data_IF_693296295460
#
_entry.id   IF_693296295460
#
_cell.length_a   1.000
_cell.length_b   1.000
_cell.length_c   1.000
_cell.angle_alpha   90.00
_cell.angle_beta   90.00
_cell.angle_gamma   90.00
#
_symmetry.space_group_name_H-M   'P 1'
#
loop_
_entity.id
_entity.type
_entity.pdbx_description
1 polymer ?
#
# COMPACT_ATOMS: atom_id res chain seq x y z
N UNK A 1 10.96 -54.86 -12.20
CA UNK A 1 10.05 -53.77 -12.20
C UNK A 1 10.25 -52.38 -11.09
N UNK A 2 11.25 -51.55 -11.32
CA UNK A 2 11.96 -51.04 -10.24
C UNK A 2 11.28 -49.79 -10.14
N UNK A 3 10.83 -49.19 -9.32
CA UNK A 3 9.88 -48.54 -8.89
C UNK A 3 10.81 -47.48 -8.27
N UNK A 4 11.06 -46.21 -9.41
CA UNK A 4 11.39 -44.74 -8.87
C UNK A 4 11.01 -44.17 -7.91
N UNK A 5 11.86 -43.95 -6.49
CA UNK A 5 11.43 -43.60 -5.50
C UNK A 5 10.96 -41.89 -5.53
N UNK A 6 9.98 -41.62 -4.60
CA UNK A 6 9.76 -40.42 -4.52
C UNK A 6 10.86 -39.15 -4.03
N UNK A 7 12.11 -39.59 -3.69
CA UNK A 7 13.33 -38.80 -3.55
C UNK A 7 13.57 -38.26 -4.94
N UNK A 8 13.98 -38.86 -5.86
CA UNK A 8 14.36 -39.33 -7.17
C UNK A 8 14.12 -38.01 -8.44
N UNK A 9 12.75 -37.99 -8.02
CA UNK A 9 11.68 -37.00 -8.71
C UNK A 9 12.02 -35.39 -8.59
N UNK A 10 12.82 -34.96 -6.94
CA UNK A 10 13.17 -33.85 -6.86
C UNK A 10 14.46 -33.43 -6.98
N UNK A 11 15.59 -34.14 -7.11
CA UNK A 11 16.67 -33.94 -7.65
C UNK A 11 16.90 -33.65 -9.36
N UNK A 12 15.78 -33.88 -10.30
CA UNK A 12 15.85 -33.31 -11.89
C UNK A 12 15.68 -32.32 -12.24
N UNK A 13 14.74 -30.88 -11.49
CA UNK A 13 14.54 -29.88 -12.02
C UNK A 13 15.22 -28.91 -11.79
N UNK A 14 16.29 -28.78 -11.39
CA UNK A 14 17.29 -27.79 -10.89
C UNK A 14 18.82 -27.60 -11.95
N UNK A 15 18.69 -28.34 -12.89
CA UNK A 15 19.72 -27.87 -14.23
C UNK A 15 18.81 -27.51 -15.20
N UNK A 16 18.90 -26.50 -16.24
CA UNK A 16 18.64 -26.15 -17.55
C UNK A 16 17.89 -24.72 -17.22
N UNK A 17 18.08 -23.19 -17.40
CA UNK A 17 17.70 -22.17 -18.22
C UNK A 17 18.15 -20.99 -17.05
N UNK A 18 18.79 -20.50 -16.53
CA UNK A 18 19.58 -19.44 -16.60
C UNK A 18 20.27 -18.69 -17.95
N UNK A 19 19.47 -18.49 -18.71
CA UNK A 19 19.96 -18.01 -20.11
C UNK A 19 20.57 -16.71 -19.85
N UNK A 20 22.12 -16.86 -20.03
CA UNK A 20 22.59 -15.36 -19.47
C UNK A 20 22.62 -14.73 -20.42
N UNK A 21 21.33 -13.41 -20.62
CA UNK A 21 21.27 -12.56 -21.88
C UNK A 21 22.59 -12.12 -21.97
N UNK A 22 23.39 -12.72 -23.10
CA UNK A 22 24.58 -11.95 -23.34
C UNK A 22 24.15 -10.60 -23.44
N UNK A 23 24.59 -9.69 -22.91
CA UNK A 23 24.09 -7.74 -23.18
C UNK A 23 25.40 -7.88 -24.38
N UNK A 24 25.01 -7.83 -25.70
CA UNK A 24 25.39 -7.68 -26.89
C UNK A 24 25.83 -6.12 -26.35
N UNK A 25 26.54 -5.82 -26.98
CA UNK A 25 27.30 -4.25 -27.04
C UNK A 25 26.54 -3.28 -28.21
N UNK A 26 25.65 -2.77 -27.58
CA UNK A 26 25.37 -2.08 -28.47
C UNK A 26 25.95 -0.55 -28.42
N UNK A 27 26.55 -0.41 -29.76
CA UNK A 27 27.46 0.69 -30.14
C UNK A 27 26.93 2.00 -29.76
N UNK A 28 28.01 2.88 -29.94
CA UNK A 28 27.21 4.53 -29.95
C UNK A 28 26.42 4.63 -29.74
N UNK A 29 24.85 4.64 -29.46
CA UNK A 29 23.58 5.24 -29.77
C UNK A 29 23.35 5.97 -27.90
N UNK A 30 23.15 7.34 -28.49
CA UNK A 30 22.29 8.15 -27.24
C UNK A 30 21.57 7.75 -26.54
N UNK A 31 22.21 7.58 -25.01
CA UNK A 31 21.76 7.14 -23.77
C UNK A 31 20.15 8.01 -23.91
N UNK A 32 18.62 7.41 -24.75
CA UNK A 32 17.69 7.64 -24.93
C UNK A 32 17.37 7.80 -23.09
N UNK A 33 17.44 8.99 -22.63
CA UNK A 33 16.51 9.41 -21.17
C UNK A 33 15.47 8.38 -21.00
N UNK A 34 15.11 7.30 -20.12
CA UNK A 34 13.64 6.51 -19.97
C UNK A 34 12.76 7.68 -19.58
N UNK A 35 11.44 7.14 -20.39
CA UNK A 35 10.09 8.02 -20.32
C UNK A 35 10.41 8.26 -18.54
N UNK A 36 9.97 9.57 -18.31
CA UNK A 36 9.71 10.23 -16.98
C UNK A 36 8.20 9.08 -16.16
N UNK A 37 7.36 8.82 -16.51
CA UNK A 37 6.41 7.76 -16.43
C UNK A 37 6.94 6.28 -16.04
N UNK A 38 8.22 5.97 -16.51
CA UNK A 38 8.88 4.19 -16.41
C UNK A 38 9.72 4.69 -16.00
N UNK A 39 10.19 5.29 -14.83
CA UNK A 39 11.97 5.59 -14.48
C UNK A 39 11.72 4.73 -13.55
N UNK A 40 11.06 4.41 -12.54
CA UNK A 40 11.55 3.38 -11.79
C UNK A 40 12.52 3.89 -10.73
N UNK A 41 12.55 4.85 -10.23
CA UNK A 41 13.46 5.41 -9.53
C UNK A 41 12.67 5.78 -7.89
N UNK A 42 11.63 5.08 -7.55
CA UNK A 42 10.87 5.20 -6.39
C UNK A 42 11.97 4.88 -5.06
N UNK A 43 11.98 5.84 -3.86
CA UNK A 43 12.96 5.71 -3.10
C UNK A 43 11.37 5.67 -1.94
N UNK A 44 11.76 4.68 -0.97
CA UNK A 44 11.02 4.19 0.50
C UNK A 44 11.09 5.65 1.44
N UNK A 45 10.67 5.90 2.08
CA UNK A 45 10.27 7.61 2.64
C UNK A 45 10.70 6.54 4.08
N UNK A 46 11.32 7.60 5.44
CA UNK A 46 11.77 7.02 6.32
C UNK A 46 10.45 7.36 7.43
N UNK A 47 10.19 6.11 8.49
CA UNK A 47 9.07 6.21 9.33
C UNK A 47 8.98 7.93 9.53
N UNK A 48 7.71 8.22 10.03
CA UNK A 48 7.84 10.01 10.16
C UNK A 48 7.73 10.27 11.53
N UNK A 49 7.58 9.14 12.30
CA UNK A 49 7.73 9.28 14.07
C UNK A 49 8.67 7.97 14.66
N UNK A 50 8.17 7.95 16.25
CA UNK A 50 9.21 6.98 16.34
C UNK A 50 8.45 5.59 16.74
N UNK A 51 9.07 5.00 16.03
CA UNK A 51 8.05 3.28 16.30
C UNK A 51 7.60 3.27 17.86
N UNK A 52 8.86 3.52 18.81
CA UNK A 52 9.01 2.63 20.07
C UNK A 52 7.97 3.32 20.91
N UNK A 53 7.06 4.52 20.44
CA UNK A 53 5.95 5.54 21.22
C UNK A 53 4.75 5.12 21.03
N UNK A 54 4.06 4.41 20.34
CA UNK A 54 3.24 3.76 20.09
C UNK A 54 2.32 2.86 21.05
N UNK A 55 0.97 3.27 21.25
CA UNK A 55 0.43 3.01 22.17
C UNK A 55 -0.28 1.57 21.59
N UNK A 56 0.27 0.48 21.93
CA UNK A 56 -0.70 -1.13 21.44
C UNK A 56 -0.04 -1.43 20.50
N UNK A 57 0.29 -0.81 20.02
CA UNK A 57 1.37 -1.48 18.52
C UNK A 57 2.87 -1.85 18.60
N UNK A 58 3.29 -2.53 18.27
CA UNK A 58 4.70 -2.65 19.06
C UNK A 58 5.96 -2.46 17.47
N UNK A 59 6.83 -1.63 18.19
CA UNK A 59 8.20 -1.34 17.59
C UNK A 59 8.51 -2.58 16.58
N UNK A 60 8.30 -3.82 16.53
CA UNK A 60 8.98 -4.98 16.28
C UNK A 60 7.18 -5.18 14.67
N UNK A 61 6.29 -4.78 15.17
CA UNK A 61 5.25 -4.71 14.00
C UNK A 61 5.50 -3.68 12.92
N UNK A 62 5.90 -2.45 13.41
CA UNK A 62 5.95 -1.53 12.83
C UNK A 62 7.47 -1.86 11.47
N UNK A 63 8.12 -1.99 12.12
CA UNK A 63 9.41 -2.19 11.29
C UNK A 63 8.84 -2.99 10.30
N UNK A 64 8.85 -4.36 10.96
CA UNK A 64 8.60 -5.57 9.85
C UNK A 64 7.59 -5.25 8.85
N UNK A 65 6.80 -4.46 9.24
CA UNK A 65 5.42 -3.67 8.21
C UNK A 65 6.34 -2.81 6.97
N UNK A 66 6.98 -1.96 7.73
CA UNK A 66 7.77 -0.86 6.88
C UNK A 66 8.74 -1.63 5.82
N UNK A 67 9.40 -2.01 6.71
CA UNK A 67 10.86 -2.97 5.91
C UNK A 67 10.76 -3.73 4.97
N UNK A 68 9.56 -5.02 4.90
CA UNK A 68 8.99 -5.69 4.23
C UNK A 68 7.60 -5.36 3.61
N UNK A 69 7.05 -4.85 3.97
CA UNK A 69 5.88 -4.78 3.01
C UNK A 69 5.89 -3.41 1.88
N UNK A 70 5.95 -2.29 3.15
CA UNK A 70 5.97 -1.34 2.16
C UNK A 70 7.26 -1.26 1.35
N UNK A 71 8.74 -1.22 1.59
CA UNK A 71 9.82 -1.02 1.32
C UNK A 71 9.86 -2.12 0.09
N UNK A 72 9.28 -3.71 0.20
CA UNK A 72 8.93 -4.45 -0.58
C UNK A 72 8.36 -4.03 -1.97
N UNK A 73 7.20 -3.40 -1.84
CA UNK A 73 6.59 -2.66 -2.59
C UNK A 73 7.10 -1.55 -3.71
N UNK A 74 7.97 -0.75 -3.25
CA UNK A 74 8.64 0.25 -3.62
C UNK A 74 9.99 -0.39 -4.56
N UNK A 75 10.36 -1.20 -4.30
CA UNK A 75 11.05 -2.28 -5.05
C UNK A 75 10.75 -2.87 -6.38
N UNK A 76 9.26 -3.43 -5.99
CA UNK A 76 8.88 -3.94 -7.07
C UNK A 76 7.96 -2.91 -8.19
N UNK A 77 7.32 -2.30 -7.76
CA UNK A 77 7.22 -1.23 -8.32
C UNK A 77 8.15 -0.21 -9.29
N UNK A 78 9.35 -0.12 -8.85
CA UNK A 78 10.62 -0.07 -9.81
C UNK A 78 11.04 -1.38 -10.78
N UNK A 79 10.91 -2.49 -10.44
CA UNK A 79 10.68 -3.17 -11.29
C UNK A 79 9.91 -3.26 -12.19
N UNK A 80 8.78 -3.45 -12.01
CA UNK A 80 7.56 -3.39 -12.65
C UNK A 80 7.64 -2.01 -13.88
N UNK A 81 7.97 -0.87 -13.77
CA UNK A 81 8.48 0.49 -14.60
C UNK A 81 9.10 0.12 -15.24
N UNK A 82 10.47 -0.60 -15.14
CA UNK A 82 11.82 -1.15 -15.43
C UNK A 82 11.18 -2.21 -16.67
N UNK A 83 10.44 -2.38 -16.26
CA UNK A 83 9.92 -4.05 -17.57
C UNK A 83 8.84 -3.56 -18.42
N UNK A 84 8.09 -2.70 -17.77
CA UNK A 84 6.93 -1.61 -18.52
C UNK A 84 8.17 -0.72 -19.96
N UNK A 85 8.99 -0.25 -19.72
CA UNK A 85 10.20 0.82 -20.37
C UNK A 85 10.57 -0.67 -21.52
N UNK A 86 10.86 -1.84 -21.23
CA UNK A 86 11.50 -2.76 -21.78
C UNK A 86 10.47 -2.98 -23.09
N UNK A 87 9.17 -3.34 -22.45
CA UNK A 87 8.48 -4.03 -23.38
C UNK A 87 7.67 -2.83 -24.24
N UNK A 88 7.59 -1.45 -24.08
CA UNK A 88 6.98 -0.47 -24.99
C UNK A 88 7.55 -0.41 -26.06
N UNK A 89 8.67 -0.96 -26.41
CA UNK A 89 9.14 -0.91 -27.95
C UNK A 89 8.96 -2.61 -28.47
N UNK A 90 8.14 -3.82 -27.88
CA UNK A 90 8.05 -4.86 -28.65
C UNK A 90 7.16 -4.27 -29.18
N UNK A 91 6.85 -4.67 -30.86
CA UNK A 91 6.07 -5.07 -31.83
C UNK A 91 4.75 -6.21 -31.36
N UNK A 92 5.50 -6.93 -31.21
CA UNK A 92 4.38 -8.36 -31.38
C UNK A 92 4.25 -9.07 -30.03
N UNK A 93 4.30 -7.94 -28.79
CA UNK A 93 3.94 -8.80 -27.81
C UNK A 93 2.34 -8.82 -27.34
N UNK A 94 2.04 -10.08 -26.61
CA UNK A 94 0.63 -10.47 -26.65
C UNK A 94 0.42 -9.25 -25.46
N UNK A 95 -1.14 -8.67 -25.79
CA UNK A 95 -1.93 -7.96 -25.10
C UNK A 95 -1.91 -8.27 -23.90
N UNK A 96 -2.17 -9.52 -23.01
CA UNK A 96 -2.26 -10.33 -21.69
C UNK A 96 -0.63 -9.74 -20.73
N UNK A 97 -0.14 -10.23 -21.89
CA UNK A 97 1.48 -10.02 -20.65
C UNK A 97 1.89 -8.18 -20.48
N UNK A 98 1.41 -7.49 -21.63
CA UNK A 98 1.13 -5.87 -21.15
C UNK A 98 0.44 -5.63 -20.23
N UNK A 99 -0.93 -6.30 -20.01
CA UNK A 99 -1.68 -6.13 -19.38
C UNK A 99 -1.81 -6.88 -17.99
N UNK A 100 -0.70 -7.22 -17.54
CA UNK A 100 -0.41 -8.04 -16.15
C UNK A 100 0.61 -7.11 -15.92
N UNK A 101 1.58 -6.41 -16.21
CA UNK A 101 2.45 -5.63 -16.02
C UNK A 101 1.58 -4.04 -15.16
N UNK A 102 0.71 -4.13 -16.63
CA UNK A 102 -0.05 -2.50 -15.90
C UNK A 102 -1.30 -2.75 -14.90
N UNK A 103 -1.78 -4.01 -14.46
CA UNK A 103 -2.30 -4.42 -13.09
C UNK A 103 -0.96 -4.41 -12.21
N UNK A 104 0.18 -5.12 -12.34
CA UNK A 104 0.75 -4.90 -11.26
C UNK A 104 1.77 -3.84 -11.09
N UNK A 105 1.37 -2.70 -12.21
CA UNK A 105 1.73 -1.64 -11.76
C UNK A 105 0.84 -0.68 -10.90
N UNK A 106 -0.57 -0.92 -10.90
CA UNK A 106 -1.93 0.23 -10.37
C UNK A 106 -1.62 -0.54 -9.17
N UNK A 107 -1.73 -2.15 -8.85
CA UNK A 107 -1.45 -2.74 -7.21
C UNK A 107 0.02 -2.35 -6.66
N UNK A 108 1.02 -2.37 -7.17
CA UNK A 108 2.39 -1.79 -6.44
C UNK A 108 2.12 -0.04 -6.11
N UNK A 109 1.61 0.71 -6.90
CA UNK A 109 1.48 2.10 -7.01
C UNK A 109 0.59 2.47 -6.12
N UNK A 110 -0.70 1.61 -6.12
CA UNK A 110 -1.31 1.80 -4.77
C UNK A 110 -1.13 1.21 -3.17
N UNK A 111 -0.08 0.18 -3.48
CA UNK A 111 0.58 -0.47 -1.86
C UNK A 111 1.32 0.74 -1.69
N UNK A 112 2.25 1.45 -1.97
CA UNK A 112 3.43 2.36 -1.97
C UNK A 112 2.56 3.67 -1.09
N UNK A 113 1.60 4.41 -2.24
CA UNK A 113 0.71 4.92 -1.89
C UNK A 113 -0.10 4.88 -0.10
N UNK A 114 -0.94 4.21 -0.12
CA UNK A 114 -1.69 3.64 0.96
C UNK A 114 -1.00 3.31 2.52
N UNK A 115 0.57 2.56 1.90
CA UNK A 115 1.96 2.83 2.67
C UNK A 115 2.26 3.73 3.69
N UNK A 116 2.12 4.54 2.82
CA UNK A 116 3.20 6.22 2.80
C UNK A 116 1.87 7.10 3.68
N UNK A 117 0.35 6.79 2.89
CA UNK A 117 -0.27 7.29 4.47
C UNK A 117 -1.05 6.53 5.40
N UNK A 118 -0.89 5.72 5.26
CA UNK A 118 -1.05 5.00 6.75
C UNK A 118 0.16 5.29 8.02
N UNK A 119 1.34 5.28 6.87
CA UNK A 119 2.74 5.46 7.92
C UNK A 119 2.17 7.00 8.95
N UNK A 120 1.78 7.99 7.92
CA UNK A 120 1.60 9.63 8.01
C UNK A 120 0.59 9.51 9.09
N UNK A 121 -0.28 9.03 9.10
CA UNK A 121 -1.19 8.88 10.09
C UNK A 121 -1.08 8.30 11.17
N UNK A 122 0.23 7.68 11.92
CA UNK A 122 0.44 7.04 13.17
C UNK A 122 1.31 8.61 13.54
N UNK A 123 2.11 8.20 14.67
CA UNK A 123 2.79 8.85 15.64
C UNK A 123 2.11 9.87 16.46
N UNK A 124 0.81 10.01 16.14
CA UNK A 124 -0.39 11.30 16.88
C UNK A 124 -0.57 10.93 18.74
N UNK A 125 -1.47 11.98 18.80
CA UNK A 125 -2.25 11.22 20.16
C UNK A 125 -3.33 10.69 19.92
N UNK A 126 -3.97 10.54 19.29
CA UNK A 126 -5.63 10.15 18.92
C UNK A 126 -6.43 10.98 19.02
N UNK A 127 -6.46 12.56 19.44
CA UNK A 127 -7.04 13.37 19.78
C UNK A 127 -7.80 14.12 18.65
N UNK A 128 -8.69 13.92 18.01
CA UNK A 128 -9.29 14.67 16.90
C UNK A 128 -9.60 16.19 17.45
N UNK A 129 -9.02 17.07 16.87
CA UNK A 129 -9.03 18.56 16.36
C UNK A 129 -8.96 19.15 15.34
N UNK A 130 -9.26 20.64 15.21
CA UNK A 130 -8.92 21.48 13.90
C UNK A 130 -9.88 21.48 12.89
N UNK A 131 -9.37 21.43 11.65
CA UNK A 131 -10.27 21.38 10.51
C UNK A 131 -10.77 20.17 9.91
N UNK A 132 -9.93 18.90 10.58
CA UNK A 132 -10.61 17.84 10.33
C UNK A 132 -11.82 17.25 11.10
N UNK A 133 -11.78 17.60 12.65
CA UNK A 133 -12.62 17.65 13.32
C UNK A 133 -13.62 18.11 12.75
N UNK A 134 -13.69 19.36 12.49
CA UNK A 134 -15.10 19.93 12.13
C UNK A 134 -15.90 19.46 10.83
N UNK A 135 -14.72 19.19 9.78
CA UNK A 135 -15.17 18.73 8.11
C UNK A 135 -16.05 17.28 8.58
N UNK A 136 -15.23 16.19 9.70
CA UNK A 136 -15.81 15.02 9.86
C UNK A 136 -17.18 15.33 10.52
N UNK A 137 -17.55 16.42 11.88
CA UNK A 137 -18.65 16.56 12.06
C UNK A 137 -19.94 17.25 11.68
N UNK A 138 -19.56 17.88 10.36
CA UNK A 138 -20.34 18.20 9.29
C UNK A 138 -21.20 17.49 8.58
N UNK A 139 -20.18 16.23 8.05
CA UNK A 139 -20.40 15.20 7.54
C UNK A 139 -21.61 13.79 7.74
N UNK A 140 -20.74 13.43 9.17
CA UNK A 140 -21.31 12.59 10.06
C UNK A 140 -22.07 12.66 11.22
N UNK A 141 -22.52 14.45 11.61
CA UNK A 141 -23.02 14.78 12.46
C UNK A 141 -22.14 14.60 14.26
N UNK A 142 -21.49 14.39 14.31
CA UNK A 142 -20.79 13.91 15.26
C UNK A 142 -19.25 13.37 14.94
N UNK A 143 -18.33 13.42 15.86
CA UNK A 143 -17.03 12.84 16.23
C UNK A 143 -17.31 11.35 16.00
N UNK A 144 -17.73 10.63 17.04
CA UNK A 144 -18.35 9.69 17.97
C UNK A 144 -19.37 9.15 16.58
N UNK A 145 -19.98 9.53 16.05
CA UNK A 145 -20.48 8.74 14.40
C UNK A 145 -19.57 8.29 13.66
N UNK A 146 -18.75 9.32 13.24
CA UNK A 146 -17.84 9.05 12.59
C UNK A 146 -16.92 7.86 12.66
N UNK A 147 -16.12 7.90 13.44
CA UNK A 147 -15.71 6.79 14.42
C UNK A 147 -16.19 5.83 14.73
N UNK A 148 -17.55 5.74 15.17
CA UNK A 148 -18.14 4.06 15.37
C UNK A 148 -18.12 3.35 13.59
N UNK A 149 -18.51 4.69 12.80
CA UNK A 149 -18.62 3.79 11.30
C UNK A 149 -17.03 3.59 10.43
N UNK A 150 -16.24 4.40 11.19
CA UNK A 150 -14.88 3.88 10.33
C UNK A 150 -13.83 2.33 11.04
N UNK A 151 -14.45 2.12 12.26
CA UNK A 151 -14.32 0.93 13.12
C UNK A 151 -14.70 -0.13 12.18
N UNK A 152 -16.61 0.43 12.64
CA UNK A 152 -17.50 -1.00 11.56
C UNK A 152 -16.45 -1.32 10.28
N UNK A 153 -16.18 -0.69 9.73
CA UNK A 153 -15.42 -0.07 7.68
C UNK A 153 -14.45 -1.18 8.51
N UNK A 154 -13.31 -0.75 9.37
CA UNK A 154 -12.14 -1.74 9.43
C UNK A 154 -12.27 -2.87 10.05
N UNK A 155 -13.32 -3.42 10.59
CA UNK A 155 -13.66 -4.67 11.39
C UNK A 155 -14.50 -5.63 10.38
N UNK A 156 -15.20 -4.83 9.12
CA UNK A 156 -15.23 -5.85 8.50
C UNK A 156 -14.42 -6.04 7.22
N UNK A 157 -13.23 -6.14 7.27
CA UNK A 157 -12.14 -6.60 6.47
C UNK A 157 -11.46 -7.43 7.26
N UNK A 158 -11.82 -7.74 8.53
CA UNK A 158 -11.16 -8.37 9.77
C UNK A 158 -10.76 -9.95 8.69
N UNK A 159 -9.80 -10.61 9.25
CA UNK A 159 -10.18 -11.99 8.76
C UNK A 159 -9.43 -11.88 7.02
N UNK A 160 -9.33 -11.02 6.44
CA UNK A 160 -9.14 -10.66 4.86
C UNK A 160 -7.68 -9.86 5.02
N UNK A 161 -8.14 -8.84 3.56
CA UNK A 161 -7.11 -7.70 3.26
C UNK A 161 -8.03 -7.00 3.10
N UNK A 162 -7.39 -5.28 2.93
CA UNK A 162 -8.15 -4.02 2.62
C UNK A 162 -7.61 -2.83 3.33
N UNK A 163 -8.15 -1.78 3.10
CA UNK A 163 -8.09 -0.52 3.59
C UNK A 163 -9.93 -0.22 4.16
N UNK A 164 -9.26 0.74 5.32
CA UNK A 164 -10.39 1.77 5.30
C UNK A 164 -9.85 3.27 5.46
N UNK A 165 -10.81 4.07 4.54
CA UNK A 165 -10.03 5.00 4.24
C UNK A 165 -11.20 6.37 3.96
N UNK A 166 -10.90 7.29 5.24
CA UNK A 166 -11.76 8.34 5.43
C UNK A 166 -11.49 9.22 4.15
N UNK A 167 -11.79 9.57 3.31
CA UNK A 167 -11.79 10.51 1.42
C UNK A 167 -12.68 11.53 1.44
N UNK A 168 -12.39 12.32 0.87
CA UNK A 168 -12.81 13.50 0.59
C UNK A 168 -12.84 13.45 -1.22
N UNK A 169 -14.22 12.64 -1.45
CA UNK A 169 -14.47 12.49 -2.88
C UNK A 169 -14.91 13.99 -3.70
N UNK A 170 -13.98 14.35 -4.69
CA UNK A 170 -13.35 15.83 -5.22
C UNK A 170 -14.65 15.74 -6.54
N UNK A 171 -15.87 14.83 -7.34
CA UNK A 171 -16.43 14.65 -7.51
C UNK A 171 -17.92 15.00 -7.18
N UNK A 172 -18.22 13.99 -6.55
CA UNK A 172 -19.67 14.19 -5.11
C UNK A 172 -19.16 15.49 -4.35
N UNK A 173 -18.06 16.18 -4.19
CA UNK A 173 -18.35 17.32 -3.15
C UNK A 173 -18.57 16.40 -1.81
N UNK A 174 -18.48 15.14 -0.95
CA UNK A 174 -19.04 14.64 -0.09
C UNK A 174 -17.62 13.73 0.66
N UNK A 175 -17.52 13.44 1.74
CA UNK A 175 -17.25 13.28 2.82
C UNK A 175 -17.42 11.76 3.06
N UNK A 176 -16.73 10.37 3.18
CA UNK A 176 -16.83 9.15 3.07
C UNK A 176 -15.58 8.29 3.84
N UNK A 177 -15.79 7.33 4.67
CA UNK A 177 -15.17 6.00 4.79
C UNK A 177 -15.16 5.18 3.94
N UNK A 178 -14.56 4.94 2.92
CA UNK A 178 -14.46 4.02 1.59
C UNK A 178 -13.45 2.47 2.54
N UNK A 179 -14.42 1.44 1.79
CA UNK A 179 -13.92 0.10 2.25
C UNK A 179 -13.49 -0.30 1.13
N UNK A 180 -11.65 -0.55 1.27
CA UNK A 180 -11.25 -1.26 -0.14
C UNK A 180 -10.57 -2.60 0.16
N UNK A 181 -10.75 -3.35 -1.08
CA UNK A 181 -10.80 -4.75 -0.89
C UNK A 181 -9.52 -4.95 -1.12
N UNK A 182 -8.84 -4.12 -1.84
CA UNK A 182 -6.99 -4.15 -1.83
C UNK A 182 -6.16 -2.94 -2.45
N UNK A 183 -5.16 -2.49 -2.99
CA UNK A 183 -4.52 -1.41 -3.31
C UNK A 183 -5.04 -1.05 -4.26
N UNK A 184 -6.29 -1.69 -5.08
CA UNK A 184 -6.36 -1.27 -6.40
C UNK A 184 -8.38 -0.48 -6.05
N UNK A 185 -8.69 -0.86 -5.00
CA UNK A 185 -9.91 -0.65 -5.16
C UNK A 185 -10.31 0.18 -4.58
N UNK A 186 -9.63 2.05 -4.91
CA UNK A 186 -9.75 3.00 -4.13
C UNK A 186 -11.12 3.83 -5.06
N UNK A 187 -11.73 4.80 -4.20
CA UNK A 187 -13.04 5.17 -5.09
C UNK A 187 -12.45 6.51 -5.94
N UNK A 188 -12.62 6.47 -6.96
CA UNK A 188 -12.14 7.74 -7.91
C UNK A 188 -12.38 8.74 -7.72
N UNK A 189 -11.68 9.91 -8.31
CA UNK A 189 -11.87 11.17 -7.33
C UNK A 189 -11.75 11.00 -5.66
N UNK A 190 -10.97 10.37 -5.16
CA UNK A 190 -11.02 10.73 -3.38
C UNK A 190 -9.99 10.93 -3.27
N UNK A 191 -9.12 11.45 -2.13
CA UNK A 191 -8.45 12.18 -2.09
C UNK A 191 -8.29 11.86 -0.25
N UNK A 192 -7.37 10.93 -0.42
CA UNK A 192 -7.42 10.01 1.06
C UNK A 192 -7.14 11.05 2.32
N UNK A 193 -7.65 10.93 3.26
CA UNK A 193 -7.47 12.01 4.53
C UNK A 193 -6.68 11.26 5.66
N UNK A 194 -7.38 9.89 5.68
CA UNK A 194 -6.69 9.19 7.29
C UNK A 194 -6.86 7.45 6.63
N UNK A 195 -5.83 6.64 6.23
CA UNK A 195 -5.76 5.44 6.41
C UNK A 195 -5.58 4.46 7.05
N UNK A 196 -6.26 3.62 6.94
CA UNK A 196 -5.94 2.34 8.12
C UNK A 196 -5.74 1.26 6.95
N UNK A 197 -4.47 0.24 7.68
CA UNK A 197 -4.52 -1.26 6.96
C UNK A 197 -5.10 -2.24 7.87
N UNK A 198 -5.37 -2.51 7.46
CA UNK A 198 -6.48 -4.07 7.24
C UNK A 198 -6.10 -5.24 6.70
N UNK A 199 -4.74 -5.58 6.58
CA UNK A 199 -3.93 -6.57 6.00
C UNK A 199 -3.50 -7.08 7.41
N UNK A 200 -3.35 -8.51 7.45
CA UNK A 200 -3.02 -9.10 8.19
C UNK A 200 -1.41 -8.57 9.22
N UNK A 201 -0.36 -8.50 7.91
CA UNK A 201 0.64 -8.29 8.22
C UNK A 201 0.84 -6.83 9.09
N UNK A 202 -0.37 -6.16 9.50
CA UNK A 202 -0.45 -4.69 9.77
C UNK A 202 -1.00 -4.93 11.10
N UNK A 203 -1.22 -6.14 11.58
CA UNK A 203 -2.01 -6.48 13.61
C UNK A 203 -1.47 -7.67 13.30
N UNK A 204 -1.71 -8.76 13.10
CA UNK A 204 -1.30 -10.36 13.68
C UNK A 204 -0.40 -9.95 14.19
N UNK A 205 0.94 -10.46 14.20
CA UNK A 205 2.02 -10.28 15.20
C UNK A 205 1.73 -9.67 16.79
N UNK A 206 0.89 -8.36 16.50
CA UNK A 206 0.56 -8.20 18.20
C UNK A 206 -0.85 -8.80 18.61
N UNK A 207 -1.86 -8.58 17.76
CA UNK A 207 -3.40 -9.13 17.67
C UNK A 207 -3.79 -10.37 17.45
N UNK A 208 -2.67 -11.07 16.90
CA UNK A 208 -3.59 -12.42 16.49
C UNK A 208 -4.77 -11.99 15.28
N UNK A 209 -5.67 -12.47 15.59
CA UNK A 209 -6.92 -12.46 15.07
C UNK A 209 -7.95 -11.81 15.59
N UNK A 210 -7.49 -10.78 16.72
CA UNK A 210 -8.63 -10.52 17.32
C UNK A 210 -8.12 -8.39 16.25
N UNK A 211 -8.45 -8.39 15.51
CA UNK A 211 -8.25 -7.29 14.52
C UNK A 211 -9.13 -5.74 14.89
N UNK A 212 -10.06 -6.27 16.11
CA UNK A 212 -10.95 -5.26 16.49
C UNK A 212 -10.15 -4.28 17.72
N UNK A 213 -9.44 -5.20 18.44
CA UNK A 213 -8.35 -4.23 19.29
C UNK A 213 -7.25 -3.66 18.76
N UNK A 214 -6.75 -4.15 17.20
CA UNK A 214 -5.96 -3.09 16.73
C UNK A 214 -6.20 -2.05 16.04
N UNK A 215 -8.15 -1.99 15.44
CA UNK A 215 -8.10 -0.70 15.23
C UNK A 215 -8.18 0.08 16.35
N UNK A 216 -8.70 0.25 17.50
CA UNK A 216 -8.78 0.10 18.78
C UNK A 216 -7.48 1.40 19.17
N UNK A 217 -6.13 0.39 18.57
CA UNK A 217 -4.47 0.87 19.10
C UNK A 217 -4.63 2.03 17.62
N UNK A 218 -5.18 1.66 16.70
CA UNK A 218 -4.51 2.71 15.57
C UNK A 218 -5.41 3.75 15.96
N UNK A 219 -6.49 3.92 16.27
CA UNK A 219 -7.07 5.20 16.33
C UNK A 219 -6.35 6.23 17.70
N UNK A 220 -5.98 5.08 19.15
CA UNK A 220 -5.16 6.10 20.00
C UNK A 220 -3.78 6.75 19.66
N UNK A 221 -3.36 6.06 18.58
CA UNK A 221 -2.27 6.55 17.35
C UNK A 221 -2.16 7.58 16.41
N UNK A 222 -3.54 8.01 15.90
CA UNK A 222 -3.92 8.80 14.85
C UNK A 222 -3.31 10.13 15.11
N UNK A 223 -2.27 10.84 14.31
CA UNK A 223 -1.82 12.10 14.11
C UNK A 223 -2.73 12.94 13.20
N UNK A 224 -3.44 13.61 14.35
CA UNK A 224 -4.36 14.51 13.75
C UNK A 224 -3.93 15.78 13.31
N UNK A 225 -2.92 16.30 13.32
CA UNK A 225 -1.81 17.28 12.54
C UNK A 225 -2.02 16.95 11.00
N UNK A 226 -1.39 15.62 10.86
CA UNK A 226 -1.35 15.45 9.53
C UNK A 226 -2.95 15.17 8.93
N UNK A 227 -3.89 14.91 9.14
CA UNK A 227 -5.28 14.76 8.56
C UNK A 227 -5.51 16.09 8.88
N UNK A 228 -5.50 16.72 9.36
CA UNK A 228 -5.50 18.44 9.48
C UNK A 228 -5.06 19.08 8.31
N UNK A 229 -3.83 18.70 7.70
CA UNK A 229 -2.75 19.53 6.62
C UNK A 229 -3.31 19.00 5.57
N UNK A 230 -3.97 17.33 5.27
CA UNK A 230 -4.58 16.84 3.97
C UNK A 230 -5.54 18.03 4.01
N UNK A 231 -6.48 18.18 5.12
CA UNK A 231 -8.00 18.82 4.74
C UNK A 231 -7.69 20.27 4.18
N UNK A 232 -6.82 20.78 4.67
CA UNK A 232 -6.37 22.27 4.39
C UNK A 232 -6.11 22.10 3.10
N UNK A 233 -5.69 21.06 2.30
CA UNK A 233 -4.73 21.03 1.04
C UNK A 233 -6.47 20.58 0.14
N UNK A 234 -7.16 20.16 0.58
CA UNK A 234 -8.14 20.19 -0.26
C UNK A 234 -8.83 21.03 -1.52
N UNK A 235 -8.49 22.36 -1.61
CA UNK A 235 -8.79 23.45 -1.93
C UNK A 235 -9.30 23.68 -3.55
#
# INVERSE_FOLDING_TARGET
MNGISRREMISGALATGLGVVSLASFGDGQTQSLPAAFAGKHQPRPLPFDPTKLNGISEKLIRSHHENNYTGAVKALNIVEQHLTLLASEKDLPPYMYGDLKREELMRTGSVVLHEQYFANLGGNGKADGSAKKLIEHWFGSYETWEAEFKRTGNALAGGSGWTILAFNQHTKELHNYWSADHTSNAPFSVPLLVLDMYEHAYQMDYGAAAAKYVDAFMLNVNWDEVNRRVESLK
#
